data_IF_060593901080
#
_entry.id   IF_060593901080
#
_cell.length_a   1.000
_cell.length_b   1.000
_cell.length_c   1.000
_cell.angle_alpha   90.00
_cell.angle_beta   90.00
_cell.angle_gamma   90.00
#
_symmetry.space_group_name_H-M   'P 1'
#
loop_
_entity.id
_entity.type
_entity.pdbx_description
1 polymer ?
#
# COMPACT_ATOMS: atom_id res chain seq x y z
N UNK A 1 9.11 -29.05 1.76
CA UNK A 1 8.23 -27.38 1.79
C UNK A 1 9.20 -26.35 2.29
N UNK A 2 9.54 -25.20 1.52
CA UNK A 2 10.90 -24.22 2.01
C UNK A 2 9.77 -22.81 1.77
N UNK A 3 10.28 -22.27 2.88
CA UNK A 3 10.12 -20.90 3.29
C UNK A 3 11.16 -20.40 3.09
N UNK A 4 11.42 -19.07 1.95
CA UNK A 4 12.98 -18.28 1.84
C UNK A 4 12.14 -16.81 1.16
N UNK A 5 13.45 -16.13 1.22
CA UNK A 5 12.63 -14.89 0.81
C UNK A 5 12.75 -14.78 -0.74
N UNK A 6 12.24 -13.68 -1.10
CA UNK A 6 12.25 -13.86 -3.00
C UNK A 6 13.61 -13.30 -3.33
N UNK A 7 13.88 -13.31 -4.69
CA UNK A 7 15.20 -12.69 -5.39
C UNK A 7 14.90 -11.83 -6.46
N UNK A 8 15.55 -11.78 -7.52
CA UNK A 8 14.78 -11.53 -8.60
C UNK A 8 15.06 -12.14 -9.40
N UNK A 9 15.79 -13.34 -9.38
CA UNK A 9 15.17 -14.70 -9.71
C UNK A 9 14.25 -15.01 -10.23
N UNK A 10 13.24 -15.02 -8.95
CA UNK A 10 11.53 -15.48 -9.04
C UNK A 10 11.05 -14.72 -9.88
N UNK A 11 11.25 -13.68 -10.60
CA UNK A 11 10.12 -13.13 -10.97
C UNK A 11 9.41 -13.80 -12.16
N UNK A 12 9.73 -14.93 -13.00
CA UNK A 12 9.20 -15.73 -13.97
C UNK A 12 7.91 -16.29 -13.52
N UNK A 13 8.44 -17.22 -11.87
CA UNK A 13 7.89 -18.38 -11.26
C UNK A 13 6.73 -17.54 -10.28
N UNK A 14 6.93 -15.86 -9.55
CA UNK A 14 6.01 -15.49 -9.32
C UNK A 14 4.65 -14.82 -10.22
N UNK A 15 5.04 -14.37 -11.79
CA UNK A 15 4.62 -13.54 -12.84
C UNK A 15 3.51 -15.21 -13.13
N UNK A 16 4.37 -16.32 -13.01
CA UNK A 16 3.06 -17.37 -13.44
C UNK A 16 2.31 -18.12 -12.23
N UNK A 17 2.42 -17.30 -11.56
CA UNK A 17 1.44 -17.12 -10.12
C UNK A 17 0.03 -16.04 -10.49
N UNK A 18 0.45 -15.20 -10.99
CA UNK A 18 -0.13 -13.93 -11.45
C UNK A 18 -1.09 -14.03 -12.94
N UNK A 19 -2.30 -14.72 -12.52
CA UNK A 19 -3.44 -14.75 -13.28
C UNK A 19 -4.44 -13.54 -13.44
N UNK A 20 -4.63 -13.47 -14.80
CA UNK A 20 -5.95 -12.42 -15.10
C UNK A 20 -6.80 -12.34 -14.11
N UNK A 21 -7.12 -13.68 -13.65
CA UNK A 21 -8.64 -13.92 -13.22
C UNK A 21 -8.30 -14.36 -11.17
N UNK A 22 -6.79 -13.64 -11.12
CA UNK A 22 -6.89 -13.92 -9.66
C UNK A 22 -6.44 -11.66 -9.52
N UNK A 23 -6.79 -11.23 -9.85
CA UNK A 23 -6.30 -9.73 -9.83
C UNK A 23 -7.40 -9.13 -11.02
N UNK A 24 -8.79 -8.57 -10.52
CA UNK A 24 -9.38 -7.53 -11.01
C UNK A 24 -9.38 -7.06 -12.36
N UNK A 25 -9.39 -7.46 -13.46
CA UNK A 25 -9.67 -7.47 -14.85
C UNK A 25 -8.10 -6.73 -15.38
N UNK A 26 -6.67 -7.44 -14.96
CA UNK A 26 -5.81 -7.18 -15.47
C UNK A 26 -4.88 -5.60 -15.19
N UNK A 27 -5.30 -5.22 -13.73
CA UNK A 27 -4.76 -4.54 -13.31
C UNK A 27 -3.73 -4.39 -11.89
N UNK A 28 -2.80 -5.95 -12.68
CA UNK A 28 -2.01 -6.37 -11.06
C UNK A 28 -0.96 -5.45 -11.24
N UNK A 29 -0.97 -4.86 -10.16
CA UNK A 29 0.05 -3.91 -9.31
C UNK A 29 1.33 -5.20 -9.56
N UNK A 30 1.52 -6.19 -8.94
CA UNK A 30 2.70 -6.96 -8.67
C UNK A 30 3.91 -6.76 -9.75
N UNK A 31 3.34 -6.94 -11.09
CA UNK A 31 4.25 -7.06 -11.79
C UNK A 31 4.88 -5.73 -12.14
N UNK A 32 4.25 -5.11 -12.12
CA UNK A 32 5.22 -3.03 -11.14
C UNK A 32 5.91 -2.97 -10.66
N UNK A 33 5.31 -3.68 -9.28
CA UNK A 33 6.06 -3.65 -8.06
C UNK A 33 7.23 -4.51 -7.50
N UNK A 34 7.28 -5.35 -8.12
CA UNK A 34 7.94 -7.10 -7.70
C UNK A 34 9.24 -6.19 -7.15
N UNK A 35 10.12 -6.17 -7.99
CA UNK A 35 11.41 -5.76 -7.84
C UNK A 35 11.36 -4.37 -6.77
N UNK A 36 10.79 -3.66 -6.91
CA UNK A 36 10.14 -2.41 -5.96
C UNK A 36 10.74 -3.17 -4.62
N UNK A 37 9.91 -4.40 -4.50
CA UNK A 37 9.28 -5.07 -3.54
C UNK A 37 10.76 -6.12 -2.59
N UNK A 38 11.45 -6.49 -3.66
CA UNK A 38 12.49 -7.21 -3.65
C UNK A 38 14.34 -6.15 -3.12
N UNK A 39 13.85 -5.51 -3.57
CA UNK A 39 14.60 -4.12 -2.92
C UNK A 39 14.31 -3.08 -1.62
N UNK A 40 12.87 -3.19 -1.48
CA UNK A 40 12.60 -2.08 -0.66
C UNK A 40 13.10 -3.14 1.03
N UNK A 41 14.13 -2.44 1.65
CA UNK A 41 14.19 -2.68 3.67
C UNK A 41 13.11 -2.92 4.09
N UNK A 42 12.46 -2.17 3.71
CA UNK A 42 11.35 -2.84 4.85
C UNK A 42 10.69 -3.21 4.52
N UNK A 43 10.28 -4.35 3.16
CA UNK A 43 9.45 -5.28 2.69
C UNK A 43 10.56 -6.68 3.07
N UNK A 44 9.04 -7.05 3.17
CA UNK A 44 9.50 -8.73 4.07
C UNK A 44 9.02 -9.91 2.69
N UNK A 45 9.57 -9.90 1.79
CA UNK A 45 9.04 -10.60 0.06
C UNK A 45 9.16 -12.35 0.40
N UNK A 46 8.44 -13.24 1.07
CA UNK A 46 8.41 -14.35 0.91
C UNK A 46 7.70 -15.17 0.13
N UNK A 47 8.23 -16.79 -0.38
CA UNK A 47 8.10 -17.43 -0.89
C UNK A 47 8.06 -18.93 -0.38
N UNK A 48 7.05 -19.93 -0.90
CA UNK A 48 6.79 -20.96 -0.57
C UNK A 48 7.08 -21.94 -1.61
N UNK A 49 7.66 -22.53 -1.32
CA UNK A 49 8.32 -23.63 -2.43
C UNK A 49 8.14 -24.98 -2.22
N UNK A 50 7.70 -25.82 -3.32
CA UNK A 50 7.54 -27.35 -3.06
C UNK A 50 7.73 -27.79 -3.84
N UNK A 51 8.88 -28.99 -3.96
CA UNK A 51 9.52 -29.82 -5.05
C UNK A 51 9.81 -29.13 -6.27
N UNK A 52 10.68 -28.03 -6.18
CA UNK A 52 11.16 -26.93 -6.47
C UNK A 52 10.28 -26.14 -7.64
N UNK A 53 9.66 -26.19 -7.18
CA UNK A 53 8.05 -24.75 -7.64
C UNK A 53 7.83 -23.88 -6.36
N UNK A 54 7.92 -22.63 -7.22
CA UNK A 54 7.16 -21.81 -6.22
C UNK A 54 5.60 -21.53 -6.47
N UNK A 55 4.68 -22.01 -4.84
CA UNK A 55 4.06 -22.25 -5.22
C UNK A 55 2.77 -21.04 -4.02
N UNK A 56 3.41 -20.46 -3.52
CA UNK A 56 2.83 -19.52 -2.47
C UNK A 56 3.67 -18.23 -2.57
N UNK A 57 3.30 -16.92 -2.27
CA UNK A 57 3.87 -15.55 -1.97
C UNK A 57 3.03 -15.54 -1.12
N UNK A 58 3.85 -14.41 -0.02
CA UNK A 58 3.36 -13.95 1.21
C UNK A 58 4.16 -12.33 1.10
N UNK A 59 3.80 -11.09 0.48
CA UNK A 59 4.90 -9.45 0.70
C UNK A 59 4.03 -8.98 1.74
N UNK A 60 4.87 -8.70 2.96
CA UNK A 60 4.33 -7.57 4.33
C UNK A 60 5.43 -6.33 4.21
N UNK A 61 4.91 -5.36 4.72
CA UNK A 61 5.89 -4.42 4.54
C UNK A 61 5.88 -4.03 6.28
N UNK A 62 7.12 -3.55 6.75
CA UNK A 62 7.13 -3.24 8.00
C UNK A 62 6.93 -1.66 7.82
N UNK A 63 6.43 -0.66 9.00
CA UNK A 63 6.03 1.01 8.99
C UNK A 63 6.18 1.09 9.80
N UNK A 64 6.34 2.48 10.28
CA UNK A 64 6.06 3.18 11.49
C UNK A 64 6.94 2.57 12.73
N UNK A 65 8.50 2.68 12.21
CA UNK A 65 9.61 2.42 12.84
C UNK A 65 9.76 1.18 13.43
N UNK A 66 8.83 0.34 12.57
CA UNK A 66 8.95 -1.29 13.40
C UNK A 66 7.63 -1.50 14.11
N UNK A 67 6.77 -0.27 14.48
CA UNK A 67 5.81 -0.88 15.05
C UNK A 67 4.55 -1.09 14.79
N UNK A 68 4.12 -1.03 13.46
CA UNK A 68 3.00 -1.97 12.29
C UNK A 68 3.73 -2.82 11.24
N UNK A 69 2.42 -3.77 10.79
CA UNK A 69 3.08 -4.19 9.51
C UNK A 69 2.01 -4.27 8.31
N UNK A 70 1.89 -4.24 7.32
CA UNK A 70 0.85 -4.45 6.48
C UNK A 70 1.26 -5.93 5.34
N UNK A 71 0.23 -6.55 5.08
CA UNK A 71 0.26 -7.45 4.50
C UNK A 71 -0.68 -7.14 3.45
N UNK A 72 0.64 -7.15 2.23
CA UNK A 72 0.29 -5.76 0.89
C UNK A 72 -0.20 -7.14 0.09
N UNK A 73 0.37 -8.27 -0.22
CA UNK A 73 -0.18 -9.03 -1.20
C UNK A 73 0.16 -10.45 -0.84
N UNK A 74 -0.92 -11.65 -0.88
CA UNK A 74 -0.49 -13.14 -0.77
C UNK A 74 -1.63 -13.67 -2.03
N UNK A 75 -0.03 -14.54 -3.16
CA UNK A 75 -0.86 -15.21 -3.92
C UNK A 75 -1.07 -16.62 -3.81
N UNK A 76 -1.34 -17.33 -4.17
CA UNK A 76 -1.11 -19.14 -4.46
C UNK A 76 -0.98 -19.59 -5.91
N UNK A 77 -0.53 -20.75 -6.10
CA UNK A 77 0.11 -21.32 -7.78
C UNK A 77 -1.46 -21.96 -7.86
N UNK A 78 -2.20 -21.44 -9.40
CA UNK A 78 -3.46 -22.02 -9.49
C UNK A 78 -3.30 -24.18 -9.21
N UNK A 79 -2.46 -24.43 -9.37
CA UNK A 79 -2.05 -25.91 -9.00
C UNK A 79 -2.17 -26.68 -7.22
N UNK A 80 -2.61 -25.46 -6.92
CA UNK A 80 -2.48 -25.45 -5.11
C UNK A 80 -4.11 -25.34 -4.95
N UNK A 81 -4.99 -24.55 -5.93
CA UNK A 81 -6.21 -24.14 -5.74
C UNK A 81 -7.25 -25.31 -5.40
N UNK A 82 -7.96 -25.39 -4.22
CA UNK A 82 -8.78 -26.56 -3.61
C UNK A 82 -7.68 -27.78 -2.72
N UNK A 83 -6.65 -27.34 -2.81
CA UNK A 83 -6.05 -28.21 -1.75
C UNK A 83 -5.56 -27.67 -0.46
N UNK A 84 -5.58 -28.40 1.07
CA UNK A 84 -5.64 -27.82 2.49
C UNK A 84 -4.68 -27.36 2.58
N UNK A 85 -3.73 -26.54 1.85
CA UNK A 85 -2.74 -26.34 1.93
C UNK A 85 -2.65 -25.02 2.77
N UNK A 86 -3.43 -24.52 2.22
CA UNK A 86 -3.17 -22.44 2.24
C UNK A 86 -2.92 -22.43 3.90
N UNK A 87 -3.59 -22.68 4.87
CA UNK A 87 -3.43 -22.80 5.98
C UNK A 87 -2.32 -23.10 6.25
N UNK A 88 -1.46 -24.19 6.44
CA UNK A 88 -0.03 -24.70 6.45
C UNK A 88 1.46 -23.87 5.80
N UNK A 89 0.77 -23.04 4.58
CA UNK A 89 1.34 -22.12 4.12
C UNK A 89 1.41 -20.99 4.70
N UNK A 90 0.30 -20.21 4.78
CA UNK A 90 0.02 -18.88 5.74
C UNK A 90 0.94 -19.53 7.07
N UNK A 91 0.53 -20.26 8.04
CA UNK A 91 1.60 -20.30 9.37
C UNK A 91 2.92 -20.44 9.60
N UNK A 92 3.25 -20.78 7.73
CA UNK A 92 4.74 -21.26 7.80
C UNK A 92 5.43 -19.96 7.27
N UNK A 93 4.56 -18.98 6.66
CA UNK A 93 5.15 -17.92 6.13
C UNK A 93 5.24 -16.57 7.54
N UNK A 94 3.88 -16.93 8.16
CA UNK A 94 3.70 -15.83 9.23
C UNK A 94 5.03 -16.18 10.44
N UNK A 95 5.26 -17.31 10.70
CA UNK A 95 6.32 -17.24 11.57
C UNK A 95 8.03 -17.06 11.19
N UNK A 96 8.04 -16.83 9.85
CA UNK A 96 9.27 -16.51 8.98
C UNK A 96 9.24 -14.87 9.05
N UNK A 97 7.69 -14.42 9.04
CA UNK A 97 7.75 -12.58 8.82
C UNK A 97 8.04 -12.31 10.06
N UNK A 98 7.01 -12.63 11.22
CA UNK A 98 7.77 -12.49 12.59
C UNK A 98 8.91 -12.25 13.05
N UNK A 99 9.66 -13.22 12.56
CA UNK A 99 11.14 -13.74 12.92
C UNK A 99 12.50 -12.16 12.25
N UNK A 100 11.57 -12.38 11.22
CA UNK A 100 12.28 -11.05 10.12
C UNK A 100 11.96 -9.88 10.49
N UNK A 101 10.90 -9.16 10.79
CA UNK A 101 10.32 -8.21 11.66
C UNK A 101 11.18 -7.80 12.72
N UNK A 102 11.55 -8.50 13.37
CA UNK A 102 12.08 -8.60 14.47
C UNK A 102 13.38 -8.64 14.68
N UNK A 103 14.20 -8.91 13.19
CA UNK A 103 15.67 -8.92 12.97
C UNK A 103 15.77 -7.91 12.62
N UNK A 104 14.39 -6.91 11.79
CA UNK A 104 14.75 -5.53 11.14
C UNK A 104 14.75 -4.38 12.29
N UNK A 105 13.99 -4.47 13.00
CA UNK A 105 13.51 -3.40 13.62
C UNK A 105 13.93 -3.64 15.08
N UNK A 106 14.05 -4.79 15.65
CA UNK A 106 14.84 -5.00 17.01
C UNK A 106 13.64 -5.32 17.87
N UNK A 107 12.47 -5.13 17.67
CA UNK A 107 11.11 -5.19 18.35
C UNK A 107 9.71 -6.26 17.57
N UNK A 108 8.95 -6.38 18.33
CA UNK A 108 7.75 -7.00 17.63
C UNK A 108 7.07 -6.45 17.03
N UNK A 109 6.19 -6.35 15.94
CA UNK A 109 5.11 -4.98 15.69
C UNK A 109 3.99 -5.52 16.56
N UNK A 110 3.09 -4.40 17.01
CA UNK A 110 2.14 -3.98 17.52
C UNK A 110 0.70 -4.68 16.41
N UNK A 111 0.94 -3.78 15.43
CA UNK A 111 -0.36 -3.87 14.06
C UNK A 111 0.06 -4.42 13.41
N UNK A 112 -1.15 -5.24 12.59
CA UNK A 112 -1.61 -5.08 10.97
C UNK A 112 -2.46 -4.92 10.77
N UNK A 113 -2.00 -4.54 9.59
CA UNK A 113 -2.91 -3.56 8.38
C UNK A 113 -2.90 -4.54 7.11
N UNK A 114 -4.35 -4.75 7.30
CA UNK A 114 -4.47 -6.00 6.52
C UNK A 114 -5.39 -5.47 5.06
N UNK A 115 -5.07 -5.15 3.63
CA UNK A 115 -6.11 -5.27 2.82
C UNK A 115 -6.95 -5.80 2.51
N UNK A 116 -8.46 -5.75 2.85
CA UNK A 116 -9.01 -7.23 2.51
C UNK A 116 -10.09 -6.24 1.53
N UNK A 117 -10.80 -7.16 0.58
CA UNK A 117 -11.70 -7.52 -0.63
C UNK A 117 -13.16 -7.82 1.00
N UNK A 118 -13.92 -7.07 0.53
CA UNK A 118 -15.58 -7.12 0.84
C UNK A 118 -16.29 -8.05 0.68
N UNK A 119 -16.20 -8.89 -0.54
CA UNK A 119 -16.69 -10.29 -1.36
C UNK A 119 -15.28 -11.26 -0.51
N UNK A 120 -14.25 -11.21 -0.04
CA UNK A 120 -13.58 -12.18 -0.23
C UNK A 120 -13.89 -12.72 1.69
N UNK A 121 -14.86 -13.11 2.08
CA UNK A 121 -14.65 -14.19 3.07
C UNK A 121 -13.57 -15.13 3.47
N UNK A 122 -12.87 -15.51 3.00
CA UNK A 122 -11.77 -16.36 3.48
C UNK A 122 -10.95 -15.77 4.14
N UNK A 123 -10.97 -14.48 4.35
CA UNK A 123 -9.62 -13.42 4.84
C UNK A 123 -10.37 -12.94 6.04
N UNK A 124 -11.67 -13.42 6.39
CA UNK A 124 -12.04 -12.75 8.36
C UNK A 124 -11.60 -13.74 9.13
N UNK A 125 -10.74 -15.09 9.10
CA UNK A 125 -10.43 -15.73 9.84
C UNK A 125 -8.98 -15.90 10.57
N UNK A 126 -8.57 -14.66 9.68
CA UNK A 126 -6.98 -13.97 9.98
C UNK A 126 -6.84 -13.45 11.56
N UNK A 127 -7.90 -12.93 11.61
CA UNK A 127 -7.85 -12.19 13.27
C UNK A 127 -8.13 -13.63 14.03
N UNK A 128 -8.30 -14.07 14.34
CA UNK A 128 -8.56 -14.64 15.51
C UNK A 128 -7.39 -15.92 15.85
N UNK A 129 -5.96 -15.51 15.05
CA UNK A 129 -5.25 -16.33 15.88
C UNK A 129 -3.44 -15.35 15.33
N UNK A 130 -3.82 -13.88 15.92
CA UNK A 130 -2.51 -13.36 16.08
C UNK A 130 -2.64 -12.66 17.16
N UNK A 131 -1.72 -12.41 17.75
CA UNK A 131 -1.45 -11.59 18.96
C UNK A 131 -1.57 -9.94 18.10
N UNK A 132 -1.87 -9.68 17.42
CA UNK A 132 -2.27 -8.71 16.76
C UNK A 132 -3.74 -7.54 17.04
N UNK A 133 -3.47 -6.22 16.65
CA UNK A 133 -4.93 -5.32 16.67
C UNK A 133 -4.96 -5.28 15.39
N UNK A 134 -5.71 -6.25 14.71
CA UNK A 134 -6.35 -6.19 13.13
C UNK A 134 -7.48 -4.39 13.07
N UNK A 135 -6.58 -3.59 12.43
CA UNK A 135 -6.82 -1.98 12.85
C UNK A 135 -7.83 -1.23 11.92
N UNK A 136 -7.50 -1.97 10.13
CA UNK A 136 -8.65 -1.55 8.99
C UNK A 136 -8.93 -2.57 8.06
N UNK A 137 -9.74 -2.24 7.81
CA UNK A 137 -10.34 -2.75 6.32
C UNK A 137 -10.62 -1.29 5.36
N UNK A 138 -9.86 -1.43 4.37
CA UNK A 138 -9.64 -0.53 3.20
C UNK A 138 -10.17 -1.20 1.98
N UNK A 139 -11.54 -0.25 1.37
CA UNK A 139 -12.11 -0.48 0.52
C UNK A 139 -11.66 0.12 -0.73
N UNK A 140 -11.58 -1.07 -1.60
CA UNK A 140 -10.61 0.24 -2.62
C UNK A 140 -11.54 -0.09 -4.12
N UNK A 141 -12.22 1.05 -4.64
CA UNK A 141 -12.96 1.01 -5.71
C UNK A 141 -12.23 1.60 -6.96
N UNK A 142 -12.06 0.27 -8.28
CA UNK A 142 -11.45 1.06 -9.10
C UNK A 142 -12.65 1.62 -10.34
N UNK A 143 -11.79 2.80 -10.85
CA UNK A 143 -12.55 3.37 -11.66
C UNK A 143 -11.61 3.55 -13.16
N UNK A 144 -12.11 2.41 -13.76
CA UNK A 144 -11.77 2.97 -15.46
C UNK A 144 -12.53 4.16 -16.03
N UNK A 145 -12.07 5.35 -16.10
CA UNK A 145 -12.77 6.84 -15.96
C UNK A 145 -12.18 7.08 -17.28
N UNK A 146 -12.73 7.96 -18.14
CA UNK A 146 -12.16 9.04 -19.17
C UNK A 146 -12.20 9.97 -18.58
N UNK A 147 -10.92 10.43 -18.90
CA UNK A 147 -11.40 11.67 -17.87
C UNK A 147 -11.51 13.00 -18.77
N UNK A 148 -11.56 13.01 -20.16
CA UNK A 148 -12.11 14.01 -21.06
C UNK A 148 -13.42 14.48 -20.21
N UNK A 149 -14.56 14.12 -20.04
CA UNK A 149 -15.62 14.72 -19.34
C UNK A 149 -15.50 15.60 -18.38
N UNK A 150 -14.16 14.96 -17.29
CA UNK A 150 -13.88 15.54 -16.17
C UNK A 150 -13.01 17.27 -16.50
N UNK A 151 -12.06 16.89 -17.73
CA UNK A 151 -11.38 18.10 -18.06
C UNK A 151 -12.45 19.09 -18.81
N UNK A 152 -13.65 18.68 -19.04
CA UNK A 152 -14.37 19.57 -19.93
C UNK A 152 -15.43 20.21 -18.77
N UNK A 153 -15.67 19.74 -17.81
CA UNK A 153 -16.50 19.70 -16.53
C UNK A 153 -16.15 20.24 -15.34
N UNK A 154 -14.41 20.52 -16.13
CA UNK A 154 -13.85 22.01 -14.59
C UNK A 154 -13.97 23.36 -14.80
N UNK A 155 -15.25 23.71 -14.73
CA UNK A 155 -15.82 25.30 -14.98
C UNK A 155 -14.65 26.22 -13.64
N UNK A 156 -13.98 27.27 -14.82
CA UNK A 156 -13.07 28.15 -13.46
C UNK A 156 -14.28 28.51 -12.32
N UNK A 157 -14.76 27.87 -11.76
CA UNK A 157 -15.49 28.38 -10.50
C UNK A 157 -14.48 28.29 -9.55
N UNK A 158 -13.60 29.53 -9.21
CA UNK A 158 -12.27 29.71 -8.51
C UNK A 158 -12.99 30.78 -7.42
N UNK A 159 -13.76 29.79 -6.51
CA UNK A 159 -13.91 30.26 -5.21
C UNK A 159 -12.47 30.10 -4.64
N UNK A 160 -11.75 31.01 -3.88
CA UNK A 160 -10.57 31.21 -3.63
C UNK A 160 -9.69 30.25 -2.61
N UNK A 161 -9.67 28.99 -3.18
CA UNK A 161 -8.48 27.91 -2.89
C UNK A 161 -7.99 28.44 -2.64
N UNK A 162 -6.94 27.93 -1.42
CA UNK A 162 -6.28 28.05 -1.34
C UNK A 162 -4.65 27.60 -2.07
N UNK A 163 -3.54 27.91 -2.14
CA UNK A 163 -2.75 27.10 -3.54
C UNK A 163 -2.45 26.19 -2.73
N UNK A 164 -1.97 24.86 -3.75
CA UNK A 164 -1.51 23.81 -3.83
C UNK A 164 -0.26 23.61 -4.17
N UNK A 165 1.03 23.32 -3.07
CA UNK A 165 2.44 23.41 -3.30
C UNK A 165 3.16 22.19 -3.15
N UNK A 166 4.18 21.73 -4.21
CA UNK A 166 4.56 20.86 -3.44
C UNK A 166 5.39 20.64 -2.40
N UNK A 167 5.24 19.54 -1.82
CA UNK A 167 5.69 19.48 -0.14
C UNK A 167 7.33 19.38 -0.34
N UNK A 168 7.30 20.62 0.69
CA UNK A 168 8.93 20.59 1.26
C UNK A 168 9.17 19.88 2.69
N UNK A 169 9.93 19.66 3.21
CA UNK A 169 10.75 19.10 4.48
C UNK A 169 10.11 20.15 5.40
N UNK A 170 10.30 21.37 5.08
CA UNK A 170 9.83 22.59 6.82
C UNK A 170 8.13 22.26 6.65
N UNK A 171 7.19 22.03 5.57
CA UNK A 171 5.70 22.43 5.79
C UNK A 171 5.42 20.95 6.54
N UNK A 172 6.29 20.14 7.16
CA UNK A 172 5.71 18.94 7.82
C UNK A 172 5.09 19.83 9.16
N UNK A 173 5.79 21.44 9.54
CA UNK A 173 5.49 22.00 10.65
C UNK A 173 4.27 22.32 10.54
N UNK A 174 3.34 22.45 9.48
CA UNK A 174 1.84 22.71 9.78
C UNK A 174 1.13 21.42 9.32
N UNK A 175 1.73 20.61 9.14
CA UNK A 175 0.61 18.74 9.33
C UNK A 175 0.76 18.28 10.35
N UNK A 176 1.94 18.70 11.34
CA UNK A 176 1.88 18.19 12.95
C UNK A 176 1.20 18.78 14.13
N UNK A 177 0.22 19.81 13.87
CA UNK A 177 -0.46 20.86 14.38
C UNK A 177 -1.48 19.84 14.65
N UNK A 178 -2.02 19.12 16.03
CA UNK A 178 -3.37 17.99 16.30
C UNK A 178 -4.20 18.64 15.80
N UNK A 179 -4.73 20.00 15.48
CA UNK A 179 -5.72 20.77 14.68
C UNK A 179 -5.65 20.11 13.51
N UNK A 180 -4.77 19.70 12.97
CA UNK A 180 -4.51 18.99 11.30
C UNK A 180 -5.04 17.78 11.41
N UNK A 181 -4.43 16.91 12.47
CA UNK A 181 -4.68 15.71 12.75
C UNK A 181 -5.78 15.16 12.91
N UNK A 182 -6.91 16.06 14.09
CA UNK A 182 -7.74 15.68 14.37
C UNK A 182 -8.95 16.02 13.39
N UNK A 183 -8.89 16.98 12.74
CA UNK A 183 -9.76 17.87 11.33
C UNK A 183 -9.12 16.68 10.27
N UNK A 184 -8.47 15.87 9.36
CA UNK A 184 -8.32 15.61 8.45
C UNK A 184 -7.95 14.27 8.34
N UNK A 185 -6.99 13.60 9.40
CA UNK A 185 -6.65 12.42 9.73
C UNK A 185 -7.58 11.57 9.96
N UNK A 186 -8.01 10.60 9.68
CA UNK A 186 -8.69 9.36 10.55
C UNK A 186 -7.63 8.36 11.28
N UNK A 187 -7.62 8.67 12.49
CA UNK A 187 -6.92 8.14 13.70
C UNK A 187 -4.92 8.72 13.44
N UNK A 188 -5.16 10.18 12.46
CA UNK A 188 -3.54 10.42 12.55
C UNK A 188 -2.71 9.65 11.63
N UNK A 189 -3.95 8.61 10.63
CA UNK A 189 -3.08 7.78 9.46
C UNK A 189 -3.30 8.20 8.10
N UNK A 190 -2.03 8.57 6.90
CA UNK A 190 -2.19 9.03 5.94
C UNK A 190 -2.34 7.17 5.07
N UNK A 191 -2.63 7.24 3.83
CA UNK A 191 -2.86 6.32 2.66
C UNK A 191 -2.44 6.70 1.69
N UNK A 192 -0.98 5.86 1.44
CA UNK A 192 -0.46 6.04 -0.26
C UNK A 192 -0.53 5.10 -0.72
N UNK A 193 -1.14 4.83 -1.92
CA UNK A 193 -0.93 3.59 -2.83
C UNK A 193 -2.11 2.61 -1.89
N UNK A 194 -2.48 3.17 -1.65
CA UNK A 194 -3.59 2.06 -0.13
C UNK A 194 -2.32 1.66 1.10
N UNK A 195 -1.49 2.02 1.34
CA UNK A 195 -0.44 1.74 1.99
C UNK A 195 -0.19 2.56 3.56
N UNK A 196 -0.81 2.27 4.80
CA UNK A 196 -1.41 3.35 6.18
C UNK A 196 0.42 3.45 6.65
N UNK A 197 0.35 4.76 6.80
CA UNK A 197 1.49 5.45 7.04
C UNK A 197 0.71 5.99 8.31
N UNK A 198 1.55 6.44 9.64
CA UNK A 198 1.60 7.41 10.47
C UNK A 198 2.10 8.96 9.77
N UNK A 199 1.21 9.83 10.13
CA UNK A 199 1.73 11.45 9.58
C UNK A 199 3.05 11.55 10.67
N UNK A 200 4.39 11.55 10.14
CA UNK A 200 5.37 11.62 10.58
C UNK A 200 6.60 12.18 10.23
N UNK A 201 7.81 13.14 10.30
CA UNK A 201 8.90 13.48 9.52
C UNK A 201 9.70 12.14 8.75
N UNK A 202 9.80 11.43 9.81
CA UNK A 202 10.60 10.01 9.09
C UNK A 202 9.27 9.40 7.84
N UNK A 203 8.47 9.14 7.99
CA UNK A 203 7.56 8.40 7.00
C UNK A 203 7.21 9.65 5.90
N UNK A 204 7.18 10.85 6.39
CA UNK A 204 7.42 11.74 5.19
C UNK A 204 8.12 12.04 4.17
N UNK A 205 9.71 11.87 4.69
CA UNK A 205 10.70 11.81 3.90
C UNK A 205 10.95 10.82 3.51
N UNK A 206 10.99 9.55 4.01
CA UNK A 206 11.08 8.10 2.86
C UNK A 206 10.33 8.24 1.41
N UNK A 207 8.71 8.87 1.52
CA UNK A 207 7.65 9.09 0.41
C UNK A 207 8.36 10.09 -0.83
N UNK A 208 9.12 11.07 0.10
CA UNK A 208 10.04 11.83 -0.78
C UNK A 208 10.69 11.51 -1.85
N UNK A 209 11.42 10.08 -0.91
CA UNK A 209 12.69 9.76 -1.61
C UNK A 209 12.10 8.82 -2.24
N UNK A 210 11.52 7.85 -2.28
CA UNK A 210 10.40 6.93 -3.35
C UNK A 210 9.89 7.59 -4.20
N UNK A 211 9.84 9.03 -4.29
CA UNK A 211 9.61 9.70 -5.79
C UNK A 211 8.05 9.99 -5.38
N UNK A 212 7.29 9.91 -4.14
CA UNK A 212 5.50 9.95 -4.10
C UNK A 212 5.35 11.85 -4.33
N UNK A 213 4.65 12.02 -5.15
CA UNK A 213 4.34 13.42 -5.54
C UNK A 213 3.70 13.95 -4.45
N UNK A 214 3.87 14.68 -3.30
CA UNK A 214 2.96 14.83 -2.17
C UNK A 214 2.86 17.09 -2.40
N UNK A 215 1.72 16.99 -2.42
CA UNK A 215 1.12 18.03 -2.31
C UNK A 215 0.22 18.91 -0.95
N UNK A 216 0.81 20.22 -0.85
CA UNK A 216 -0.16 20.50 0.82
C UNK A 216 -0.09 22.13 0.26
N UNK A 217 -1.55 22.88 0.98
CA UNK A 217 -1.69 23.74 1.20
C UNK A 217 -1.31 24.62 1.73
N UNK A 218 -1.22 25.49 1.24
CA UNK A 218 -0.13 26.85 1.95
C UNK A 218 -0.53 27.88 3.10
N UNK A 219 -1.89 27.02 3.76
CA UNK A 219 -2.64 27.14 4.64
C UNK A 219 -2.10 27.56 6.00
N UNK A 220 -1.76 28.73 6.53
CA UNK A 220 -1.41 29.02 7.72
C UNK A 220 -2.33 29.11 8.87
N UNK A 221 -2.66 28.66 9.95
CA UNK A 221 -1.06 28.15 10.53
C UNK A 221 -0.77 26.67 10.31
N UNK A 222 -1.64 26.27 10.33
CA UNK A 222 -2.54 24.11 9.45
C UNK A 222 -3.09 24.01 8.66
N UNK A 223 -2.25 23.67 7.58
CA UNK A 223 -2.71 23.66 6.32
C UNK A 223 -4.14 22.50 6.29
N UNK A 224 -5.21 23.32 4.83
CA UNK A 224 -6.53 22.44 5.01
C UNK A 224 -6.14 21.13 4.31
N UNK A 225 -5.42 20.54 3.64
CA UNK A 225 -5.32 19.46 2.56
C UNK A 225 -4.25 18.92 2.46
N UNK A 226 -3.86 17.81 2.30
CA UNK A 226 -2.67 16.66 1.97
C UNK A 226 -2.89 16.03 1.08
N UNK A 227 -2.41 16.35 -0.27
CA UNK A 227 -2.61 14.77 -1.22
C UNK A 227 -1.36 13.93 -1.76
N UNK A 228 -1.76 12.75 -1.68
CA UNK A 228 -0.35 12.26 -2.12
C UNK A 228 -0.83 11.77 -3.46
N UNK A 229 0.65 11.56 -4.69
CA UNK A 229 -0.13 10.65 -5.97
C UNK A 229 1.46 9.88 -6.53
N UNK A 230 0.72 9.59 -7.05
CA UNK A 230 2.03 8.83 -8.09
C UNK A 230 1.50 7.55 -9.32
N UNK A 231 2.65 6.95 -10.22
CA UNK A 231 2.24 6.61 -10.97
C UNK A 231 3.11 4.72 -11.27
N UNK A 232 2.38 4.01 -11.92
CA UNK A 232 3.34 2.56 -12.23
C UNK A 232 2.77 2.05 -12.90
N UNK A 233 3.67 1.47 -14.10
CA UNK A 233 3.40 0.60 -15.21
C UNK A 233 2.95 -0.42 -15.06
N UNK A 234 1.37 -0.90 -15.68
CA UNK A 234 0.85 -2.29 -15.94
C UNK A 234 0.67 -2.41 -17.18
N UNK A 235 0.48 -4.06 -17.43
CA UNK A 235 0.14 -4.53 -18.50
C UNK A 235 -0.63 -3.53 -19.72
N UNK A 236 -2.25 -3.37 -19.19
CA UNK A 236 -3.01 -3.01 -19.59
C UNK A 236 -2.63 -1.13 -20.04
N UNK A 237 -1.46 -0.68 -19.18
CA UNK A 237 -1.32 0.34 -19.27
C UNK A 237 -0.62 0.97 -17.71
N UNK A 238 -0.44 3.09 -17.81
CA UNK A 238 0.14 3.56 -16.89
C UNK A 238 -0.97 3.99 -15.61
N UNK A 239 -1.08 3.39 -14.41
CA UNK A 239 -2.06 3.44 -13.12
C UNK A 239 -1.09 4.63 -12.85
N UNK A 240 -2.60 5.62 -12.47
CA UNK A 240 -1.99 7.02 -11.44
C UNK A 240 -3.24 6.69 -10.47
N UNK A 241 -2.56 6.97 -9.27
CA UNK A 241 -3.08 7.00 -7.96
C UNK A 241 -3.11 8.55 -7.21
N UNK A 242 -4.11 9.16 -6.53
CA UNK A 242 -4.45 10.14 -5.92
C UNK A 242 -4.99 9.67 -4.49
N UNK A 243 -4.22 10.00 -3.60
CA UNK A 243 -5.08 9.86 -2.21
C UNK A 243 -4.93 11.33 -1.55
N UNK A 244 -6.34 11.09 -1.22
CA UNK A 244 -6.64 12.64 -0.85
C UNK A 244 -7.46 12.60 1.15
N UNK A 245 -6.51 13.63 1.86
CA UNK A 245 -7.38 13.66 3.03
C UNK A 245 -8.01 14.24 3.51
N UNK A 246 -8.70 15.13 2.22
CA UNK A 246 -9.89 16.03 2.65
C UNK A 246 -10.85 16.24 0.94
N UNK A 247 -11.71 15.98 1.03
CA UNK A 247 -12.69 15.78 -0.08
C UNK A 247 -12.61 17.20 -1.01
N UNK A 248 -11.89 17.60 -1.76
CA UNK A 248 -12.74 18.33 -2.96
C UNK A 248 -11.63 17.71 -4.01
N UNK A 249 -11.69 16.93 -4.74
CA UNK A 249 -11.65 16.42 -6.18
C UNK A 249 -11.61 17.24 -7.14
N UNK A 250 -10.13 18.19 -7.09
CA UNK A 250 -10.18 19.28 -8.35
C UNK A 250 -8.93 18.36 -9.24
N UNK A 251 -8.64 17.71 -10.19
CA UNK A 251 -7.44 17.22 -10.81
C UNK A 251 -7.00 18.80 -11.82
N UNK A 252 -6.06 19.22 -11.51
CA UNK A 252 -5.52 19.77 -12.79
C UNK A 252 -4.09 19.36 -13.30
N UNK A 253 -4.63 18.49 -14.48
CA UNK A 253 -4.00 17.85 -15.16
C UNK A 253 -2.96 19.25 -16.20
N UNK A 254 -1.42 19.79 -15.64
CA UNK A 254 -1.02 20.22 -17.23
C UNK A 254 -0.13 19.68 -18.05
N UNK A 255 -0.63 19.81 -19.43
CA UNK A 255 0.23 19.47 -20.39
C UNK A 255 1.32 19.47 -20.40
#
# INVERSE_FOLDING_TARGET
MTVREATHDDYQAVMNMASPDTFRDGFDYLLAKFHGFVDDPDTVFLLVELDGEVVFLDVQFLRDEGESCVAKTIRMSPKMLGRRFAKTFRAAMRVRHFAKFIEMSGQQPKKLHVLRDTERHDLKRLDSDLPLRTKSVINIMYFCWDATPMKDGLTDNQTSLPALVPYQPSDIQCLLPPAFSAAILSEGTVLVDWDPYKLSEPNMKKLVEAGCYILVDSTEPAANSLSFGGSYMTPRGRVYHIDTVRTRLYVRLTS
#
